data_IF_646842187538
#
_entry.id   IF_646842187538
#
_cell.length_a   1.000
_cell.length_b   1.000
_cell.length_c   1.000
_cell.angle_alpha   90.00
_cell.angle_beta   90.00
_cell.angle_gamma   90.00
#
_symmetry.space_group_name_H-M   'P 1'
#
loop_
_entity.id
_entity.type
_entity.pdbx_description
1 polymer ?
#
# COMPACT_ATOMS: atom_id res chain seq x y z
N UNK A 1 -31.57 8.60 -1.34
CA UNK A 1 -31.02 8.96 0.01
C UNK A 1 -30.71 7.50 0.15
N UNK A 2 -29.73 7.16 -0.22
CA UNK A 2 -29.37 5.02 0.48
C UNK A 2 -28.93 5.49 1.97
N UNK A 3 -29.61 4.89 2.78
CA UNK A 3 -29.48 3.92 4.49
C UNK A 3 -28.01 3.34 3.93
N UNK A 4 -26.89 3.39 3.31
CA UNK A 4 -25.61 2.53 3.17
C UNK A 4 -25.14 2.80 4.53
N UNK A 5 -25.84 2.16 5.74
CA UNK A 5 -25.00 1.46 6.54
C UNK A 5 -23.92 2.46 7.71
N UNK A 6 -24.63 3.38 8.39
CA UNK A 6 -23.68 4.10 9.20
C UNK A 6 -22.88 3.22 10.27
N UNK A 7 -23.62 2.06 10.31
CA UNK A 7 -23.07 0.89 11.10
C UNK A 7 -21.87 0.35 10.94
N UNK A 8 -21.48 0.06 9.64
CA UNK A 8 -20.03 -0.52 9.18
C UNK A 8 -18.84 0.38 9.21
N UNK A 9 -19.62 1.91 9.26
CA UNK A 9 -18.60 2.86 9.23
C UNK A 9 -18.11 2.95 10.41
N UNK A 10 -19.17 3.09 11.59
CA UNK A 10 -19.24 2.82 12.98
C UNK A 10 -18.42 1.79 13.69
N UNK A 11 -18.25 0.46 12.79
CA UNK A 11 -17.65 -1.02 13.24
C UNK A 11 -15.82 -0.70 12.75
N UNK A 12 -15.93 0.22 11.62
CA UNK A 12 -14.82 0.35 11.00
C UNK A 12 -13.43 1.75 12.30
N UNK A 13 -14.36 2.52 12.33
CA UNK A 13 -13.69 3.57 13.19
C UNK A 13 -13.43 3.15 14.51
N UNK A 14 -13.32 1.77 15.05
CA UNK A 14 -12.69 1.62 16.47
C UNK A 14 -11.11 0.51 16.02
N UNK A 15 -10.80 0.69 15.28
CA UNK A 15 -9.11 0.65 15.49
C UNK A 15 -7.97 1.83 15.60
N UNK A 16 -8.09 2.32 16.52
CA UNK A 16 -7.34 2.76 16.83
C UNK A 16 -5.78 2.15 18.42
N UNK A 17 -5.56 0.95 17.35
CA UNK A 17 -4.50 0.61 18.26
C UNK A 17 -4.38 -0.69 17.30
N UNK A 18 -2.14 -0.63 17.34
CA UNK A 18 -2.10 -1.53 16.76
C UNK A 18 -2.07 -2.86 17.70
N UNK A 19 -2.36 -3.72 17.17
CA UNK A 19 -2.45 -5.32 18.14
C UNK A 19 -1.72 -6.48 17.37
N UNK A 20 -0.73 -6.82 18.24
CA UNK A 20 -0.11 -7.76 17.95
C UNK A 20 -0.23 -9.60 18.53
N UNK A 21 -1.14 -9.85 17.75
CA UNK A 21 -1.74 -10.97 18.16
C UNK A 21 -0.73 -12.58 18.07
N UNK A 22 0.05 -12.57 18.98
CA UNK A 22 1.42 -14.08 19.06
C UNK A 22 0.52 -14.99 19.57
N UNK A 23 -0.16 -16.28 19.08
CA UNK A 23 -0.41 -17.42 19.49
C UNK A 23 1.00 -18.35 20.17
N UNK A 24 0.80 -17.82 21.37
CA UNK A 24 1.34 -18.89 22.07
C UNK A 24 2.52 -19.98 22.17
N UNK A 25 1.59 -20.83 21.19
CA UNK A 25 1.50 -22.37 21.40
C UNK A 25 2.17 -23.26 19.93
N UNK A 26 2.44 -22.66 18.93
CA UNK A 26 3.22 -23.01 17.88
C UNK A 26 4.52 -22.79 17.84
N UNK A 27 4.98 -23.63 17.08
CA UNK A 27 6.91 -23.40 17.24
C UNK A 27 7.16 -22.54 15.66
N UNK A 28 6.28 -21.93 14.98
CA UNK A 28 6.64 -21.13 14.37
C UNK A 28 4.75 -20.50 14.53
N UNK A 29 4.46 -19.57 15.26
CA UNK A 29 3.47 -18.51 14.75
C UNK A 29 3.23 -17.90 13.57
N UNK A 30 1.67 -17.71 13.17
CA UNK A 30 1.41 -16.83 12.42
C UNK A 30 1.29 -15.70 13.60
N UNK A 31 2.15 -14.71 13.03
CA UNK A 31 1.91 -13.00 13.66
C UNK A 31 0.86 -12.54 12.65
N UNK A 32 0.05 -12.22 13.38
CA UNK A 32 -1.18 -10.76 13.15
C UNK A 32 -0.90 -9.28 13.72
N UNK A 33 -0.76 -8.65 12.82
CA UNK A 33 -0.66 -7.05 13.14
C UNK A 33 -1.88 -6.33 12.18
N UNK A 34 -2.60 -5.38 12.98
CA UNK A 34 -3.45 -4.49 12.88
C UNK A 34 -3.34 -3.23 12.97
N UNK A 35 -3.81 -1.79 12.29
CA UNK A 35 -3.31 -0.38 12.77
C UNK A 35 -3.83 0.28 12.09
N UNK A 36 -4.10 1.80 11.99
CA UNK A 36 -4.34 2.57 11.00
C UNK A 36 -4.00 3.73 11.85
N UNK A 37 -3.70 4.55 10.47
CA UNK A 37 -2.70 5.72 9.85
C UNK A 37 -3.60 6.92 9.70
N UNK A 38 -3.22 7.87 10.37
CA UNK A 38 -4.03 9.53 10.14
C UNK A 38 -3.18 10.03 9.29
N UNK A 39 -3.14 10.54 8.11
CA UNK A 39 -2.50 11.45 7.42
C UNK A 39 -3.26 12.82 7.30
N UNK A 40 -2.76 13.66 6.82
CA UNK A 40 -3.10 14.88 6.12
C UNK A 40 -3.71 14.60 4.97
N UNK A 41 -2.90 14.04 4.40
CA UNK A 41 -3.33 13.85 2.45
C UNK A 41 -2.86 12.30 2.46
N UNK A 42 -4.18 11.78 1.17
CA UNK A 42 -3.21 10.79 1.02
C UNK A 42 -2.92 10.82 -0.74
N UNK A 43 -1.27 11.14 -0.50
CA UNK A 43 -0.72 10.95 -1.72
C UNK A 43 -0.07 9.34 -1.83
N UNK A 44 -0.48 9.07 -3.26
CA UNK A 44 0.21 7.80 -3.79
C UNK A 44 0.57 7.60 -5.44
N UNK A 45 2.17 7.59 -5.03
CA UNK A 45 3.00 7.37 -6.43
C UNK A 45 2.80 8.71 -7.06
N UNK A 46 3.17 9.87 -6.79
CA UNK A 46 3.21 11.29 -6.93
C UNK A 46 1.62 11.82 -7.31
N UNK A 47 0.52 10.92 -6.91
CA UNK A 47 -0.69 11.09 -7.70
C UNK A 47 -1.66 11.57 -5.90
N UNK A 48 -2.12 12.41 -6.34
CA UNK A 48 -3.09 13.29 -4.90
C UNK A 48 -4.56 12.92 -4.65
N UNK A 49 -5.34 11.78 -3.98
CA UNK A 49 -6.32 10.72 -3.88
C UNK A 49 -7.32 11.44 -2.71
N UNK A 50 -7.11 12.59 -2.30
CA UNK A 50 -7.68 13.51 -0.95
C UNK A 50 -7.18 14.57 -0.69
N UNK A 51 -7.74 15.98 -0.98
CA UNK A 51 -7.34 17.35 -0.51
C UNK A 51 -8.54 17.41 1.26
N UNK A 52 -8.25 16.04 1.60
CA UNK A 52 -8.65 16.15 2.98
C UNK A 52 -7.84 14.88 3.86
N UNK A 53 -7.81 14.87 5.30
CA UNK A 53 -7.67 13.77 5.69
C UNK A 53 -8.13 12.55 5.67
N UNK A 54 -7.43 11.55 6.00
CA UNK A 54 -7.59 10.40 5.91
C UNK A 54 -7.11 9.01 7.19
N UNK A 55 -7.98 8.50 7.23
CA UNK A 55 -7.78 7.14 7.87
C UNK A 55 -7.18 5.77 6.98
N UNK A 56 -6.68 5.23 7.31
CA UNK A 56 -5.91 4.23 6.57
C UNK A 56 -5.51 3.03 7.57
N UNK A 57 -7.10 2.29 8.00
CA UNK A 57 -6.59 0.77 8.33
C UNK A 57 -5.38 -0.31 7.51
N UNK A 58 -4.81 -1.03 8.65
CA UNK A 58 -4.56 -1.88 7.94
C UNK A 58 -4.65 -3.25 8.99
N UNK A 59 -3.94 -4.39 7.96
CA UNK A 59 -4.14 -5.71 8.56
C UNK A 59 -3.71 -6.63 7.75
N UNK A 60 -2.12 -7.13 8.89
CA UNK A 60 -1.27 -8.20 8.13
C UNK A 60 -1.04 -9.19 8.73
N UNK A 61 -1.25 -10.57 8.07
CA UNK A 61 -1.03 -11.94 8.54
C UNK A 61 0.39 -12.28 8.11
N UNK A 62 1.11 -12.48 8.80
CA UNK A 62 3.01 -13.01 8.37
C UNK A 62 3.12 -14.46 9.03
N UNK A 63 3.94 -15.38 7.85
CA UNK A 63 4.49 -16.72 8.31
C UNK A 63 5.61 -16.71 7.61
N UNK A 64 6.60 -17.39 8.05
CA UNK A 64 7.83 -17.35 7.46
C UNK A 64 8.53 -16.97 5.73
N UNK A 65 8.27 -15.49 5.92
CA UNK A 65 8.58 -14.66 4.77
C UNK A 65 7.20 -14.52 3.81
N UNK A 66 6.21 -15.01 4.31
CA UNK A 66 4.74 -14.94 3.50
C UNK A 66 4.25 -14.10 4.14
N UNK A 67 3.52 -12.67 3.64
CA UNK A 67 2.58 -12.12 4.28
C UNK A 67 1.47 -12.05 3.21
N UNK A 68 -0.02 -11.93 4.12
CA UNK A 68 -1.18 -11.72 3.68
C UNK A 68 -1.80 -10.34 4.08
N UNK A 69 -2.28 -9.21 3.67
CA UNK A 69 -2.74 -7.91 3.90
C UNK A 69 -4.17 -7.54 3.25
N UNK A 70 -4.69 -6.52 4.51
CA UNK A 70 -5.47 -5.41 3.65
C UNK A 70 -4.87 -4.32 4.44
N UNK A 71 -5.13 -3.34 3.31
CA UNK A 71 -4.94 -1.60 3.45
C UNK A 71 -6.34 -1.26 3.00
N UNK A 72 -6.59 0.32 3.27
CA UNK A 72 -7.19 0.93 3.08
C UNK A 72 -7.10 2.57 3.45
N UNK A 73 -7.78 3.09 2.40
CA UNK A 73 -8.09 4.79 2.98
C UNK A 73 -9.63 5.78 2.95
N UNK A 74 -9.53 5.84 3.52
CA UNK A 74 -11.18 6.64 4.32
C UNK A 74 -10.74 8.09 4.12
N UNK A 75 -11.65 8.96 3.38
CA UNK A 75 -11.79 10.08 3.68
C UNK A 75 -13.15 10.26 3.07
N UNK A 76 -13.37 12.15 3.34
CA UNK A 76 -15.06 12.29 3.01
C UNK A 76 -15.47 12.39 1.60
N UNK A 77 -14.28 12.04 0.32
CA UNK A 77 -14.52 12.40 -1.10
C UNK A 77 -13.49 11.17 -1.44
N UNK A 78 -13.39 10.16 -0.74
CA UNK A 78 -12.42 9.29 -1.47
C UNK A 78 -12.12 7.72 -0.94
N UNK A 79 -12.36 6.72 -1.27
CA UNK A 79 -12.06 5.57 -0.76
C UNK A 79 -11.97 4.23 -1.52
N UNK A 80 -10.39 3.71 -0.52
CA UNK A 80 -9.91 2.55 -1.42
C UNK A 80 -9.37 1.09 -0.55
N UNK A 81 -9.63 0.29 -1.21
CA UNK A 81 -9.62 -0.63 -0.41
C UNK A 81 -8.83 -1.91 -1.02
N UNK A 82 -7.60 -2.61 -0.69
CA UNK A 82 -6.46 -3.23 -1.21
C UNK A 82 -5.99 -3.93 -0.23
N UNK A 83 -6.32 -5.69 -1.16
CA UNK A 83 -5.65 -6.56 -0.90
C UNK A 83 -4.23 -7.11 -1.54
N UNK A 84 -3.84 -7.66 -0.69
CA UNK A 84 -1.99 -7.87 -1.11
C UNK A 84 -1.85 -9.36 -0.79
N UNK A 85 -0.74 -10.00 -1.63
CA UNK A 85 0.36 -10.97 -0.31
C UNK A 85 1.45 -11.07 -0.93
N UNK A 86 2.64 -11.28 -0.52
CA UNK A 86 3.92 -10.83 -0.96
C UNK A 86 4.65 -11.81 -0.21
N UNK A 87 5.63 -12.42 -0.94
CA UNK A 87 6.79 -13.27 -0.22
C UNK A 87 7.91 -12.48 -0.10
N UNK A 88 8.83 -12.64 0.93
CA UNK A 88 9.69 -11.86 0.77
C UNK A 88 10.96 -13.44 1.12
N UNK A 89 12.26 -13.12 0.38
CA UNK A 89 13.32 -14.02 0.21
C UNK A 89 14.67 -13.07 0.71
N UNK A 90 15.37 -13.73 1.66
CA UNK A 90 16.36 -13.36 2.42
C UNK A 90 17.90 -13.90 1.28
N UNK A 91 18.37 -13.35 0.40
CA UNK A 91 19.66 -13.45 -0.08
C UNK A 91 20.99 -13.36 0.18
N UNK A 92 22.11 -13.84 -0.03
CA UNK A 92 23.41 -13.73 0.77
C UNK A 92 23.66 -12.08 0.72
N UNK A 93 24.80 -11.67 1.41
CA UNK A 93 24.67 -10.20 1.46
C UNK A 93 23.68 -9.21 2.29
N UNK A 94 22.68 -9.61 2.65
CA UNK A 94 21.58 -9.23 3.52
C UNK A 94 20.48 -8.15 2.38
N UNK A 95 20.71 -8.68 1.45
CA UNK A 95 19.92 -8.47 0.51
C UNK A 95 18.39 -8.91 0.64
N UNK A 96 17.45 -8.61 0.51
CA UNK A 96 15.77 -8.85 0.37
C UNK A 96 15.59 -8.41 -0.82
N UNK A 97 14.41 -10.03 -1.32
CA UNK A 97 14.36 -9.45 -2.59
C UNK A 97 12.53 -10.49 -1.94
N UNK A 98 11.45 -9.55 -2.61
CA UNK A 98 10.20 -9.55 -2.29
C UNK A 98 9.21 -9.53 -3.37
N UNK A 99 8.27 -10.42 -3.75
CA UNK A 99 7.73 -10.62 -4.61
C UNK A 99 6.06 -9.59 -4.34
N UNK A 100 5.39 -8.81 -4.93
CA UNK A 100 4.18 -8.49 -4.23
C UNK A 100 2.86 -8.81 -5.78
N UNK A 101 1.78 -9.05 -5.25
CA UNK A 101 0.38 -9.24 -5.94
C UNK A 101 -1.03 -8.43 -4.84
N UNK A 102 -1.12 -6.89 -5.84
CA UNK A 102 -1.78 -6.01 -5.28
C UNK A 102 -3.15 -6.19 -5.34
N UNK A 103 -4.72 -6.41 -5.28
CA UNK A 103 -5.89 -5.90 -5.58
C UNK A 103 -6.03 -4.47 -5.26
N UNK A 104 -6.30 -3.50 -6.05
CA UNK A 104 -7.03 -2.31 -5.85
C UNK A 104 -8.71 -2.57 -6.30
N UNK A 105 -9.50 -1.46 -5.23
CA UNK A 105 -10.72 -1.53 -5.43
C UNK A 105 -10.91 -0.50 -5.06
N UNK A 106 -11.61 0.43 -5.67
CA UNK A 106 -12.24 1.90 -4.83
C UNK A 106 -14.15 1.87 -5.33
N UNK A 107 -14.22 1.69 -3.89
CA UNK A 107 -15.79 1.57 -3.62
C UNK A 107 -17.01 2.90 -3.99
N UNK A 108 -15.58 3.80 -4.42
CA UNK A 108 -16.48 5.08 -4.60
C UNK A 108 -16.27 5.03 -6.40
N UNK A 109 -16.18 4.27 -6.81
CA UNK A 109 -16.70 4.29 -8.32
C UNK A 109 -18.05 3.50 -8.55
N UNK A 110 -18.57 2.87 -7.42
CA UNK A 110 -20.18 2.72 -7.49
C UNK A 110 -19.41 1.18 -8.39
N UNK A 111 -19.00 0.47 -8.66
CA UNK A 111 -18.95 -0.64 -9.18
C UNK A 111 -18.75 -1.86 -7.70
N UNK A 112 -19.42 -2.84 -8.24
CA UNK A 112 -19.69 -4.30 -7.07
C UNK A 112 -18.55 -4.63 -6.61
N UNK A 113 -18.04 -5.20 -5.24
CA UNK A 113 -17.34 -5.56 -4.66
C UNK A 113 -16.56 -7.08 -5.46
N UNK A 114 -17.72 -7.95 -6.25
CA UNK A 114 -17.69 -8.85 -6.35
C UNK A 114 -17.22 -8.57 -8.20
N UNK A 115 -18.03 -7.94 -8.68
CA UNK A 115 -17.35 -7.63 -10.48
C UNK A 115 -15.63 -7.64 -10.51
N UNK A 116 -15.57 -9.24 -11.32
CA UNK A 116 -14.23 -9.11 -11.81
C UNK A 116 -13.86 -9.18 -13.22
N UNK A 117 -14.85 -8.35 -13.76
CA UNK A 117 -14.79 -7.60 -14.79
C UNK A 117 -13.54 -7.42 -15.49
N UNK A 118 -12.76 -7.98 -17.10
CA UNK A 118 -11.75 -6.85 -17.55
C UNK A 118 -11.89 -5.82 -18.32
N UNK A 119 -11.21 -4.97 -18.28
CA UNK A 119 -11.07 -3.45 -18.93
C UNK A 119 -11.94 -3.36 -20.58
N UNK A 120 -11.86 -4.77 -20.97
CA UNK A 120 -12.67 -5.21 -22.70
C UNK A 120 -13.77 -5.97 -21.99
N UNK A 121 -14.57 -6.28 -21.09
CA UNK A 121 -15.42 -6.73 -20.81
C UNK A 121 -16.70 -6.28 -21.53
N UNK A 122 -17.72 -6.69 -22.43
CA UNK A 122 -18.73 -6.31 -22.94
C UNK A 122 -19.84 -5.72 -21.93
N UNK A 123 -19.77 -6.18 -20.42
CA UNK A 123 -20.73 -5.68 -19.66
C UNK A 123 -20.41 -4.79 -19.01
N UNK A 124 -18.77 -4.25 -19.56
CA UNK A 124 -18.44 -3.28 -18.32
C UNK A 124 -17.43 -4.01 -17.66
N UNK A 125 -16.14 -2.88 -17.40
CA UNK A 125 -15.11 -2.81 -16.77
C UNK A 125 -15.50 -3.22 -15.32
N UNK A 126 -14.35 -4.08 -14.85
CA UNK A 126 -14.59 -4.70 -13.67
C UNK A 126 -14.32 -3.77 -12.50
N UNK A 127 -14.22 -3.91 -10.93
CA UNK A 127 -14.09 -3.01 -9.83
C UNK A 127 -12.59 -3.25 -9.49
N UNK A 128 -11.68 -4.40 -9.90
CA UNK A 128 -10.93 -4.85 -9.69
C UNK A 128 -9.25 -4.45 -10.81
N UNK A 129 -7.99 -3.44 -9.84
CA UNK A 129 -7.05 -4.01 -10.52
C UNK A 129 -6.08 -4.48 -9.99
N UNK A 130 -5.48 -5.31 -11.24
CA UNK A 130 -4.10 -6.37 -10.51
C UNK A 130 -3.09 -6.04 -10.48
N UNK A 131 -2.21 -5.44 -9.73
CA UNK A 131 -0.54 -5.34 -9.45
C UNK A 131 0.21 -6.49 -9.60
N UNK A 132 1.26 -6.40 -10.06
CA UNK A 132 2.38 -7.43 -9.94
C UNK A 132 3.31 -6.18 -9.22
N UNK A 133 4.25 -6.83 -8.37
CA UNK A 133 5.29 -6.05 -7.87
C UNK A 133 6.34 -6.71 -7.74
N UNK A 134 7.63 -6.06 -7.59
CA UNK A 134 9.31 -6.47 -7.56
C UNK A 134 9.49 -5.67 -6.33
N UNK A 135 10.37 -5.99 -5.33
CA UNK A 135 11.13 -5.18 -4.77
C UNK A 135 12.69 -5.82 -3.78
N UNK A 136 13.74 -5.03 -4.76
CA UNK A 136 15.12 -5.60 -3.90
C UNK A 136 15.66 -4.69 -2.82
N UNK A 137 15.55 -4.59 -1.81
CA UNK A 137 15.94 -4.03 -0.58
C UNK A 137 17.12 -4.50 -0.49
N UNK A 138 18.62 -2.95 -0.57
CA UNK A 138 19.99 -3.33 -0.35
C UNK A 138 19.85 -3.59 1.38
N UNK A 139 21.56 -4.07 1.60
CA UNK A 139 22.02 -3.93 3.38
C UNK A 139 21.60 -2.68 3.48
N UNK A 140 21.91 -2.37 5.26
CA UNK A 140 21.84 -2.02 6.31
C UNK A 140 22.97 -0.70 5.76
N UNK A 141 24.01 -1.31 5.21
CA UNK A 141 24.82 -0.61 4.93
C UNK A 141 25.18 0.66 3.43
N UNK A 142 24.08 0.32 2.97
CA UNK A 142 23.52 0.84 1.72
C UNK A 142 22.07 0.95 1.63
N UNK A 143 21.30 1.34 2.33
CA UNK A 143 19.80 1.20 2.22
C UNK A 143 18.63 1.76 1.20
N UNK A 144 19.40 1.16 0.64
CA UNK A 144 18.56 1.51 -1.23
C UNK A 144 17.19 0.39 -1.56
N UNK A 145 16.27 0.85 -1.67
CA UNK A 145 15.44 -0.23 -2.41
C UNK A 145 14.79 0.63 -3.49
N UNK A 146 14.81 -0.55 -4.21
CA UNK A 146 14.35 -0.70 -5.71
C UNK A 146 13.11 -1.42 -6.01
N UNK A 147 11.76 -0.60 -6.50
CA UNK A 147 10.99 -1.34 -6.63
C UNK A 147 10.62 -1.23 -7.91
N UNK A 148 9.47 -2.45 -8.74
CA UNK A 148 9.30 -2.01 -10.01
C UNK A 148 7.79 -3.12 -9.35
N UNK A 149 6.52 -2.39 -10.23
CA UNK A 149 5.11 -2.89 -10.33
C UNK A 149 4.52 -2.39 -12.16
N UNK A 150 3.77 -3.34 -12.33
CA UNK A 150 2.98 -3.57 -13.12
C UNK A 150 1.53 -3.89 -13.39
N UNK A 151 0.65 -3.23 -13.58
CA UNK A 151 -0.92 -3.46 -13.65
C UNK A 151 -1.12 -4.73 -15.08
N UNK A 152 -1.71 -5.98 -14.37
CA UNK A 152 -1.70 -7.09 -15.16
C UNK A 152 -3.17 -7.50 -15.27
N UNK A 153 -3.89 -6.64 -14.64
CA UNK A 153 -5.60 -6.76 -14.78
C UNK A 153 -6.29 -5.55 -14.56
N UNK A 154 -7.62 -5.46 -15.56
CA UNK A 154 -8.53 -4.26 -15.74
C UNK A 154 -7.42 -3.05 -16.00
N UNK A 155 -6.35 -2.98 -16.86
CA UNK A 155 -5.69 -2.34 -16.81
C UNK A 155 -5.58 -2.15 -18.51
N UNK A 156 -5.77 -1.71 -19.69
CA UNK A 156 -5.19 -1.42 -21.18
C UNK A 156 -4.23 -1.33 -21.17
N UNK A 157 -3.64 -0.35 -20.45
CA UNK A 157 -2.42 0.34 -20.77
C UNK A 157 -1.16 -0.72 -19.82
N UNK A 158 -1.35 -1.41 -19.02
CA UNK A 158 -0.46 -2.40 -18.46
C UNK A 158 0.65 -1.51 -17.59
N UNK A 159 0.08 -0.57 -17.16
CA UNK A 159 0.77 1.02 -16.41
C UNK A 159 1.59 0.18 -15.82
N UNK A 160 3.04 0.81 -15.89
CA UNK A 160 4.17 0.17 -14.76
C UNK A 160 4.31 1.28 -13.74
N UNK A 161 5.34 1.40 -12.76
CA UNK A 161 6.04 2.09 -11.73
C UNK A 161 7.07 1.76 -11.38
N UNK A 162 7.98 2.38 -11.36
CA UNK A 162 9.27 2.22 -11.14
C UNK A 162 9.99 3.27 -9.55
N UNK A 163 10.39 2.70 -8.53
CA UNK A 163 10.86 3.71 -7.65
C UNK A 163 12.13 3.21 -6.72
N UNK A 164 13.30 4.00 -6.68
CA UNK A 164 13.70 4.04 -5.96
C UNK A 164 13.99 4.99 -4.40
N UNK A 165 14.33 4.24 -3.41
CA UNK A 165 14.21 4.41 -2.32
C UNK A 165 15.20 4.94 -1.48
N UNK A 166 15.95 5.71 -0.76
CA UNK A 166 17.19 5.81 0.21
C UNK A 166 16.53 6.01 1.62
N UNK A 167 16.61 4.87 2.35
CA UNK A 167 15.81 4.94 3.90
C UNK A 167 17.39 4.79 4.73
N UNK A 168 17.52 5.72 5.73
CA UNK A 168 18.32 5.92 6.79
C UNK A 168 17.91 6.37 8.03
N UNK A 169 18.50 5.78 9.58
CA UNK A 169 18.05 6.25 10.60
C UNK A 169 19.01 6.85 11.08
N UNK A 170 18.67 8.15 11.55
CA UNK A 170 19.23 9.63 11.70
C UNK A 170 18.97 9.80 13.59
N UNK A 171 19.55 9.22 14.23
CA UNK A 171 19.32 8.82 15.54
C UNK A 171 17.73 8.34 16.16
N UNK A 172 17.30 8.77 17.01
CA UNK A 172 15.53 8.25 17.30
C UNK A 172 15.11 8.55 15.74
N UNK A 173 15.30 9.41 14.85
CA UNK A 173 14.12 9.21 13.62
C UNK A 173 14.33 8.48 12.67
N UNK A 174 13.91 8.32 11.45
CA UNK A 174 13.95 7.50 10.73
C UNK A 174 13.81 9.17 9.27
N UNK A 175 15.08 8.72 8.16
CA UNK A 175 14.69 9.43 6.93
C UNK A 175 14.18 8.57 5.40
N UNK A 176 13.59 8.58 4.53
CA UNK A 176 13.31 8.34 3.49
C UNK A 176 13.56 9.38 2.27
N UNK A 177 13.87 9.22 1.62
CA UNK A 177 14.45 9.79 0.36
C UNK A 177 13.51 8.78 -1.07
N UNK A 178 12.57 9.19 -1.82
CA UNK A 178 12.14 8.57 -2.91
C UNK A 178 12.39 9.82 -4.70
N UNK A 179 12.50 8.79 -5.49
CA UNK A 179 12.12 9.04 -6.62
C UNK A 179 11.51 7.77 -7.33
N UNK A 180 10.52 8.24 -8.00
CA UNK A 180 9.61 7.62 -8.91
C UNK A 180 8.97 7.89 -10.37
N UNK A 181 9.27 7.12 -11.22
CA UNK A 181 8.54 7.05 -12.68
C UNK A 181 7.93 5.96 -12.93
N UNK A 182 7.03 6.55 -14.03
CA UNK A 182 6.60 5.62 -14.64
C UNK A 182 6.89 5.62 -16.23
N UNK A 183 6.77 4.23 -16.96
CA UNK A 183 6.98 4.30 -18.40
C UNK A 183 6.00 5.28 -18.77
N UNK A 184 4.83 5.56 -18.54
CA UNK A 184 3.73 6.00 -19.49
C UNK A 184 2.96 5.29 -20.01
N UNK A 185 1.51 5.28 -20.41
CA UNK A 185 0.66 4.41 -21.09
C UNK A 185 -0.37 5.58 -22.54
N UNK A 186 -0.30 4.42 -23.79
CA UNK A 186 -0.79 5.37 -24.47
C UNK A 186 -2.36 4.95 -24.27
N UNK A 187 -2.35 3.63 -24.00
CA UNK A 187 -3.82 2.89 -23.93
C UNK A 187 -4.84 4.00 -22.56
N UNK A 188 -3.90 4.29 -21.82
CA UNK A 188 -4.74 4.72 -20.38
C UNK A 188 -3.78 5.50 -19.74
N UNK A 189 -3.62 6.67 -20.35
CA UNK A 189 -2.57 7.69 -19.77
C UNK A 189 -2.77 8.20 -18.62
N UNK A 190 -4.30 7.91 -18.41
CA UNK A 190 -4.46 9.34 -16.85
C UNK A 190 -4.07 8.66 -15.77
N UNK A 191 -4.15 6.98 -15.85
CA UNK A 191 -3.39 6.18 -14.47
C UNK A 191 -2.40 6.60 -13.93
N UNK A 192 -1.40 7.45 -14.70
CA UNK A 192 -0.03 8.23 -13.93
C UNK A 192 -0.05 9.35 -14.55
N UNK A 193 -0.86 9.78 -15.49
CA UNK A 193 -1.06 11.36 -16.01
C UNK A 193 0.49 11.06 -17.34
N UNK A 194 0.72 10.35 -17.54
CA UNK A 194 1.64 9.88 -18.35
C UNK A 194 0.98 9.08 -19.51
N UNK A 195 1.61 9.60 -20.92
CA UNK A 195 1.77 8.81 -22.01
C UNK A 195 3.01 8.09 -22.38
N UNK A 196 4.26 8.84 -21.92
CA UNK A 196 5.54 8.89 -22.19
C UNK A 196 6.48 8.57 -20.88
N UNK A 197 7.59 8.02 -20.81
CA UNK A 197 8.34 7.85 -19.87
C UNK A 197 8.21 9.02 -18.72
N UNK A 198 7.96 9.46 -17.60
CA UNK A 198 7.85 10.32 -16.85
C UNK A 198 8.60 10.41 -15.33
N UNK A 199 9.30 10.96 -14.67
CA UNK A 199 9.00 10.98 -12.98
C UNK A 199 8.50 12.11 -12.48
N UNK A 200 7.60 11.42 -11.67
CA UNK A 200 5.96 11.46 -11.64
C UNK A 200 6.14 11.60 -9.89
N UNK A 201 7.30 11.03 -9.28
CA UNK A 201 7.39 10.98 -7.58
C UNK A 201 8.26 11.62 -7.15
N UNK A 202 8.37 12.71 -6.62
CA UNK A 202 10.01 12.85 -6.01
C UNK A 202 9.43 13.23 -4.05
N UNK A 203 9.68 12.62 -3.35
CA UNK A 203 9.20 12.62 -1.86
C UNK A 203 10.45 12.62 -0.91
N UNK A 204 10.44 13.32 0.61
CA UNK A 204 11.21 12.98 1.45
C UNK A 204 10.25 12.93 2.55
N UNK A 205 10.60 11.90 3.50
CA UNK A 205 10.05 11.79 4.72
C UNK A 205 10.64 11.50 5.61
N UNK A 206 10.61 12.31 7.29
CA UNK A 206 10.89 12.14 8.11
C UNK A 206 10.26 11.75 9.47
N UNK A 207 10.43 10.33 9.86
CA UNK A 207 9.77 9.72 10.82
C UNK A 207 10.06 8.97 12.17
N UNK A 208 9.50 9.13 13.23
CA UNK A 208 9.64 8.92 14.72
C UNK A 208 8.45 8.00 15.19
N UNK A 209 9.23 6.73 15.74
CA UNK A 209 7.73 5.89 16.68
C UNK A 209 8.07 6.31 18.20
N UNK A 210 6.80 7.12 18.77
CA UNK A 210 6.55 7.49 20.14
C UNK A 210 5.94 6.00 20.99
N UNK A 211 6.59 5.37 21.68
CA UNK A 211 6.28 4.18 22.15
C UNK A 211 5.86 4.47 23.64
N UNK A 212 4.56 4.07 24.19
CA UNK A 212 3.68 4.11 25.10
C UNK A 212 3.66 2.99 26.12
N UNK A 213 3.95 1.88 25.52
CA UNK A 213 3.78 0.90 26.33
C UNK A 213 4.57 -0.44 25.35
N UNK A 214 4.78 -1.61 25.54
CA UNK A 214 5.17 -2.67 24.57
C UNK A 214 4.30 -3.00 23.46
N UNK A 215 3.20 -2.62 23.78
CA UNK A 215 1.97 -2.97 22.83
C UNK A 215 1.19 -1.92 22.22
N UNK A 216 1.81 -0.53 22.44
CA UNK A 216 1.15 0.61 21.54
C UNK A 216 2.11 1.82 21.24
N UNK A 217 2.16 1.73 19.86
CA UNK A 217 3.16 3.25 19.76
C UNK A 217 2.22 4.01 18.89
N UNK A 218 3.46 5.17 18.67
CA UNK A 218 2.33 5.88 17.55
C UNK A 218 3.83 6.40 16.90
N UNK A 219 3.40 5.99 15.37
CA UNK A 219 3.95 6.43 14.51
C UNK A 219 3.95 7.98 14.12
N UNK A 220 4.49 8.86 14.38
CA UNK A 220 4.65 10.37 13.58
C UNK A 220 5.35 10.32 12.89
N UNK A 221 5.29 11.17 11.40
CA UNK A 221 6.09 11.32 10.32
C UNK A 221 5.62 13.05 9.46
N UNK A 222 6.06 13.11 8.60
CA UNK A 222 5.86 14.00 7.62
C UNK A 222 6.86 14.60 6.57
#
# INVERSE_FOLDING_TARGET
MNKFNYRIISALLLVISVFSLNSAAAENPVSVTAGATFVSRYNWRGSDYGAAASIQPALTATYKGLNVGFWGSYSPNFEEIDTWASYSYQVPNSITITGVVTDYFFPDMGLELFNYNNWDDPDGAGAHTIELGAVIAGPEKLPLVFSAYVNVYNDEGKNKYFQLDYNATLGENTLGLTVGATSGSKKNPSYYGSDDFAIINLGAKVGRTIEFTDKFSLPVFG
#
